data_IF_311239336744
#
_entry.id   IF_311239336744
#
_cell.length_a   1.000
_cell.length_b   1.000
_cell.length_c   1.000
_cell.angle_alpha   90.00
_cell.angle_beta   90.00
_cell.angle_gamma   90.00
#
_symmetry.space_group_name_H-M   'P 1'
#
loop_
_entity.id
_entity.type
_entity.pdbx_description
1 polymer ?
#
# COMPACT_ATOMS: atom_id res chain seq x y z
N UNK A 1 -27.12 11.03 -54.24
CA UNK A 1 -28.55 12.00 -53.26
C UNK A 1 -27.85 12.43 -52.15
N UNK A 2 -28.05 13.33 -51.10
CA UNK A 2 -26.94 13.76 -50.46
C UNK A 2 -27.60 13.02 -49.14
N UNK A 3 -26.53 13.66 -48.09
CA UNK A 3 -26.38 13.47 -46.61
C UNK A 3 -27.25 14.24 -46.09
N UNK A 4 -27.71 13.85 -44.87
CA UNK A 4 -28.21 14.72 -44.24
C UNK A 4 -27.42 15.95 -43.44
N UNK A 5 -27.65 17.34 -43.73
CA UNK A 5 -26.89 18.02 -43.29
C UNK A 5 -27.39 18.10 -41.60
N UNK A 6 -26.13 17.92 -40.42
CA UNK A 6 -26.70 18.27 -38.72
C UNK A 6 -27.68 19.37 -39.07
N UNK A 7 -28.32 19.60 -37.72
CA UNK A 7 -28.92 20.67 -37.25
C UNK A 7 -27.90 21.28 -36.56
N UNK A 8 -27.71 22.62 -36.92
CA UNK A 8 -27.02 23.77 -36.14
C UNK A 8 -27.68 23.54 -34.31
N UNK A 9 -27.01 23.13 -33.74
CA UNK A 9 -27.21 23.41 -32.19
C UNK A 9 -27.67 25.07 -31.75
N UNK A 10 -28.83 25.12 -30.86
CA UNK A 10 -29.16 26.94 -30.72
C UNK A 10 -27.69 27.05 -30.18
N UNK A 11 -27.63 28.44 -30.16
CA UNK A 11 -26.68 29.34 -29.25
C UNK A 11 -26.90 28.90 -27.89
N UNK A 12 -26.36 29.09 -26.60
CA UNK A 12 -26.41 29.03 -25.53
C UNK A 12 -26.82 31.02 -25.36
N UNK A 13 -27.74 31.09 -24.35
CA UNK A 13 -27.63 32.34 -24.18
C UNK A 13 -26.45 33.03 -23.55
N UNK A 14 -25.69 33.93 -24.09
CA UNK A 14 -24.67 35.13 -23.48
C UNK A 14 -25.32 34.95 -21.79
N UNK A 15 -24.36 34.85 -21.27
CA UNK A 15 -24.62 34.81 -19.84
C UNK A 15 -23.68 36.12 -19.64
N UNK A 16 -23.94 37.05 -18.61
CA UNK A 16 -23.69 38.14 -18.29
C UNK A 16 -22.58 37.77 -17.58
N UNK A 17 -21.60 38.69 -18.36
CA UNK A 17 -20.27 39.19 -17.74
C UNK A 17 -20.84 39.72 -16.18
N UNK A 18 -20.24 39.24 -14.80
CA UNK A 18 -20.62 40.00 -13.80
C UNK A 18 -19.72 41.02 -13.60
N UNK A 19 -20.12 42.29 -13.47
CA UNK A 19 -18.99 43.46 -12.95
C UNK A 19 -18.42 43.22 -12.01
N UNK A 20 -17.17 43.72 -12.16
CA UNK A 20 -15.83 43.49 -11.45
C UNK A 20 -16.02 44.01 -9.92
N UNK A 21 -16.11 43.27 -8.49
CA UNK A 21 -16.95 42.98 -7.10
C UNK A 21 -16.12 41.54 -6.79
N UNK A 22 -15.15 41.39 -5.90
CA UNK A 22 -14.96 40.50 -5.13
C UNK A 22 -15.76 39.06 -5.53
N UNK A 23 -15.27 37.43 -5.87
CA UNK A 23 -16.12 35.93 -6.32
C UNK A 23 -16.79 35.89 -4.79
N UNK A 24 -17.63 36.29 -4.86
CA UNK A 24 -18.45 35.20 -3.95
C UNK A 24 -19.11 33.80 -4.00
N UNK A 25 -17.56 33.44 -3.75
CA UNK A 25 -17.69 31.93 -3.26
C UNK A 25 -19.04 31.31 -3.12
N UNK A 26 -19.89 30.37 -3.10
CA UNK A 26 -21.17 29.91 -2.56
C UNK A 26 -20.92 29.05 -1.24
N UNK A 27 -22.01 29.30 -0.50
CA UNK A 27 -21.75 29.14 0.75
C UNK A 27 -21.92 30.45 1.88
N UNK A 28 -22.17 29.44 3.35
CA UNK A 28 -21.86 30.75 4.20
C UNK A 28 -19.92 30.33 4.57
N UNK A 29 -20.09 31.39 5.41
CA UNK A 29 -18.44 31.54 5.91
C UNK A 29 -18.28 30.16 6.84
N UNK A 30 -19.20 30.17 7.42
CA UNK A 30 -19.40 28.47 7.97
C UNK A 30 -19.89 27.67 7.47
N UNK A 31 -19.99 27.49 6.02
CA UNK A 31 -20.05 26.21 5.31
C UNK A 31 -18.78 26.08 4.49
N UNK A 32 -18.05 27.39 4.11
CA UNK A 32 -16.45 27.21 3.59
C UNK A 32 -15.09 26.91 4.65
N UNK A 33 -15.80 27.01 5.95
CA UNK A 33 -14.55 27.00 7.14
C UNK A 33 -15.14 25.53 7.33
N UNK A 34 -16.26 24.42 7.30
CA UNK A 34 -16.59 23.37 7.69
C UNK A 34 -16.56 22.88 6.07
N UNK A 35 -16.23 23.06 4.80
CA UNK A 35 -15.88 22.77 3.76
C UNK A 35 -14.56 23.00 3.18
N UNK A 36 -13.53 23.52 3.83
CA UNK A 36 -12.30 24.15 3.50
C UNK A 36 -11.44 23.01 3.83
N UNK A 37 -10.84 22.62 2.90
CA UNK A 37 -9.74 21.58 3.23
C UNK A 37 -8.67 21.89 4.15
N UNK A 38 -8.72 20.77 5.31
CA UNK A 38 -7.99 21.34 6.60
C UNK A 38 -6.43 21.37 5.83
N UNK A 39 -6.27 23.00 6.27
CA UNK A 39 -4.78 22.98 5.73
C UNK A 39 -3.59 22.03 6.26
N UNK A 40 -3.82 21.23 7.46
CA UNK A 40 -2.83 20.19 8.13
C UNK A 40 -3.08 19.03 8.09
N UNK A 41 -3.97 18.81 6.69
CA UNK A 41 -4.43 17.43 6.38
C UNK A 41 -2.58 16.37 6.03
N UNK A 42 -1.99 15.74 7.00
CA UNK A 42 -0.76 15.04 7.22
C UNK A 42 -0.86 13.93 5.69
N UNK A 43 -0.37 13.54 4.92
CA UNK A 43 -0.23 12.45 3.98
C UNK A 43 -0.26 11.02 4.80
N UNK A 44 -0.66 10.22 4.36
CA UNK A 44 -1.09 8.83 4.56
C UNK A 44 -0.25 7.92 3.65
N UNK A 45 1.01 7.60 4.10
CA UNK A 45 1.63 6.29 2.85
C UNK A 45 1.73 4.99 3.40
N UNK A 46 0.93 4.27 2.68
CA UNK A 46 1.16 2.48 2.96
C UNK A 46 2.05 1.83 2.22
N UNK A 47 2.82 0.95 3.29
CA UNK A 47 4.03 0.02 2.76
C UNK A 47 3.64 -1.40 2.66
N UNK A 48 3.81 -2.05 2.20
CA UNK A 48 3.65 -3.76 2.32
C UNK A 48 3.99 -4.02 0.56
N UNK A 49 3.40 -5.89 0.43
CA UNK A 49 3.40 -6.06 -0.70
C UNK A 49 2.09 -6.17 -1.78
N UNK A 50 1.69 -7.33 -1.70
CA UNK A 50 0.38 -7.96 -2.28
C UNK A 50 -0.55 -7.76 -1.62
N UNK A 51 -0.93 -7.71 -0.19
CA UNK A 51 -2.00 -7.87 0.59
C UNK A 51 -2.09 -6.35 0.90
N UNK A 52 -0.81 -5.71 1.10
CA UNK A 52 -1.17 -4.24 0.62
C UNK A 52 -1.88 -3.18 -0.64
N UNK A 53 -1.75 -3.70 -1.29
CA UNK A 53 -1.75 -3.89 -2.80
C UNK A 53 -3.39 -4.11 -2.75
N UNK A 54 -4.05 -5.11 -2.07
CA UNK A 54 -5.22 -5.57 -2.26
C UNK A 54 -5.13 -6.59 -3.36
N UNK A 55 -4.28 -7.25 -3.84
CA UNK A 55 -4.14 -8.16 -4.55
C UNK A 55 -5.39 -9.27 -3.99
N UNK A 56 -6.26 -9.92 -4.98
CA UNK A 56 -7.10 -10.81 -4.49
C UNK A 56 -8.68 -10.12 -4.52
N UNK A 57 -8.70 -8.83 -4.48
CA UNK A 57 -9.62 -7.36 -4.02
C UNK A 57 -11.28 -7.49 -5.04
N UNK A 58 -10.51 -7.63 -6.12
CA UNK A 58 -11.29 -7.67 -7.07
C UNK A 58 -12.51 -9.04 -7.33
N UNK A 59 -12.18 -9.75 -6.47
CA UNK A 59 -12.67 -11.41 -6.65
C UNK A 59 -14.41 -10.96 -4.91
N UNK A 60 -15.30 -11.91 -5.27
CA UNK A 60 -16.67 -11.77 -4.08
C UNK A 60 -17.16 -11.12 -4.01
N UNK A 61 -16.54 -9.74 -3.79
CA UNK A 61 -18.01 -8.00 -4.52
C UNK A 61 -17.99 -7.91 -5.69
N UNK A 62 -18.96 -6.61 -6.42
CA UNK A 62 -19.50 -6.59 -7.22
C UNK A 62 -18.21 -5.03 -8.14
N UNK A 63 -17.39 -4.53 -7.17
CA UNK A 63 -16.46 -3.78 -7.25
C UNK A 63 -15.26 -4.30 -6.54
N UNK A 64 -14.27 -3.82 -7.28
CA UNK A 64 -12.85 -3.93 -6.44
C UNK A 64 -12.61 -3.65 -5.14
N UNK A 65 -12.45 -4.35 -4.12
CA UNK A 65 -12.33 -3.23 -2.66
C UNK A 65 -10.75 -2.88 -2.67
N UNK A 66 -10.24 -1.71 -2.86
CA UNK A 66 -8.51 -1.36 -2.66
C UNK A 66 -8.55 -1.19 -1.38
N UNK A 67 -7.87 -1.42 -0.39
CA UNK A 67 -7.43 -0.42 1.10
C UNK A 67 -6.61 0.91 0.69
N UNK A 68 -5.92 1.29 -0.12
CA UNK A 68 -5.68 2.47 -0.15
C UNK A 68 -7.04 3.50 -0.68
N UNK A 69 -7.63 3.07 -2.05
CA UNK A 69 -9.06 3.38 -2.17
C UNK A 69 -9.97 4.40 -1.35
N UNK A 70 -9.92 3.04 0.10
CA UNK A 70 -11.05 3.56 1.02
C UNK A 70 -10.09 3.92 2.36
N UNK A 71 -9.28 3.91 2.49
CA UNK A 71 -8.39 4.74 3.51
C UNK A 71 -8.47 6.62 2.48
N UNK A 72 -8.62 6.84 1.61
CA UNK A 72 -8.33 8.18 0.53
C UNK A 72 -9.84 8.58 0.79
N UNK A 73 -10.86 7.70 0.71
CA UNK A 73 -11.95 8.13 1.39
C UNK A 73 -12.08 8.97 2.72
N UNK A 74 -11.65 7.79 3.69
CA UNK A 74 -11.36 8.04 5.31
C UNK A 74 -10.95 8.94 5.96
N UNK A 75 -9.70 9.19 4.91
CA UNK A 75 -8.18 10.50 5.90
C UNK A 75 -8.87 11.46 4.72
N UNK A 76 -9.30 12.24 3.61
CA UNK A 76 -9.63 13.40 3.01
C UNK A 76 -9.77 14.37 3.75
N UNK A 77 -9.12 15.85 4.33
CA UNK A 77 -8.39 15.89 2.44
C UNK A 77 -7.60 15.50 2.40
N UNK A 78 -6.62 14.60 3.63
CA UNK A 78 -5.38 13.79 3.25
C UNK A 78 -4.74 12.89 1.54
N UNK A 79 -3.75 13.31 1.47
CA UNK A 79 -3.21 11.86 0.41
C UNK A 79 -3.11 10.97 1.24
N UNK A 80 -3.49 9.70 -0.04
CA UNK A 80 -3.11 8.16 0.71
C UNK A 80 -2.44 8.19 -0.43
N UNK A 81 -0.54 7.89 -0.18
CA UNK A 81 -0.01 6.87 -0.78
C UNK A 81 0.31 5.70 -0.83
N UNK A 82 -0.33 4.78 -2.27
CA UNK A 82 0.11 3.62 -2.11
C UNK A 82 0.75 2.81 -2.78
N UNK A 83 1.62 2.12 -1.96
CA UNK A 83 3.03 1.68 -2.06
C UNK A 83 3.29 0.10 -1.70
N UNK A 84 2.34 -0.46 -2.12
CA UNK A 84 1.94 -2.28 -2.11
C UNK A 84 2.55 -2.79 -3.36
N UNK A 85 3.42 -3.70 -3.65
CA UNK A 85 4.03 -4.23 -4.50
C UNK A 85 3.96 -5.81 -4.45
N UNK A 86 3.23 -6.30 -5.20
CA UNK A 86 3.04 -8.29 -5.41
C UNK A 86 4.71 -8.68 -5.01
N UNK A 87 4.59 -9.45 -4.91
CA UNK A 87 5.60 -10.75 -4.50
C UNK A 87 7.02 -9.95 -3.50
N UNK A 88 6.95 -8.55 -3.33
CA UNK A 88 8.06 -8.15 -2.58
C UNK A 88 8.07 -8.40 -1.31
N UNK A 89 9.56 -8.46 -0.86
CA UNK A 89 10.13 -9.13 0.55
C UNK A 89 10.25 -7.49 1.46
N UNK A 90 10.09 -7.50 2.75
CA UNK A 90 10.59 -6.47 3.98
C UNK A 90 11.50 -5.39 3.39
N UNK A 91 12.90 -6.18 2.83
CA UNK A 91 13.85 -5.50 2.23
C UNK A 91 13.51 -4.31 0.81
N UNK A 92 12.51 -5.15 0.56
CA UNK A 92 12.66 -4.29 -0.72
C UNK A 92 11.73 -2.54 -0.71
N UNK A 93 10.98 -2.55 0.96
CA UNK A 93 10.22 -1.87 1.37
C UNK A 93 11.53 -0.83 1.61
N UNK A 94 12.31 -1.25 2.32
CA UNK A 94 13.33 -0.45 2.62
C UNK A 94 14.20 0.64 1.66
N UNK A 95 14.08 -0.22 0.49
CA UNK A 95 14.96 0.68 -0.73
C UNK A 95 13.75 1.21 -1.42
N UNK A 96 12.51 0.70 -1.28
CA UNK A 96 11.22 1.63 -1.54
C UNK A 96 11.71 3.33 -1.24
N UNK A 97 10.86 2.86 0.35
CA UNK A 97 11.31 4.36 1.00
C UNK A 97 12.59 5.12 1.11
N UNK A 98 13.46 4.35 0.39
CA UNK A 98 15.21 4.73 0.79
C UNK A 98 16.28 5.32 2.21
N UNK A 99 15.33 4.19 2.83
CA UNK A 99 16.20 3.73 3.91
C UNK A 99 17.36 2.68 3.77
N UNK A 100 17.44 1.97 2.42
CA UNK A 100 18.46 1.43 2.04
C UNK A 100 18.79 2.59 0.93
N UNK A 101 20.63 3.11 0.51
CA UNK A 101 20.40 3.50 -0.44
C UNK A 101 22.03 2.36 -1.01
N UNK A 102 21.42 1.46 -1.60
CA UNK A 102 22.96 1.09 -2.38
C UNK A 102 23.82 1.30 -3.64
N UNK A 103 25.11 1.11 -3.44
CA UNK A 103 25.63 1.29 -4.31
C UNK A 103 25.54 0.48 -6.05
N UNK A 104 25.36 1.17 -6.88
CA UNK A 104 24.76 0.62 -7.98
C UNK A 104 26.19 0.34 -8.99
N UNK A 105 26.18 -1.03 -9.65
CA UNK A 105 27.14 -1.16 -10.93
C UNK A 105 26.50 -1.23 -11.87
N UNK A 106 26.87 -0.64 -12.55
CA UNK A 106 27.00 -0.84 -14.07
C UNK A 106 27.44 -2.20 -15.02
N UNK A 107 26.44 -2.81 -15.17
CA UNK A 107 27.04 -3.82 -15.57
C UNK A 107 27.23 -4.48 -17.58
N UNK A 108 26.53 -3.63 -18.07
CA UNK A 108 26.77 -3.46 -19.81
C UNK A 108 26.10 -2.27 -20.10
N UNK A 109 26.22 -2.20 -21.86
CA UNK A 109 25.92 -0.64 -22.09
C UNK A 109 24.44 -0.33 -22.13
N UNK A 110 23.78 0.75 -22.60
CA UNK A 110 22.53 1.19 -22.54
C UNK A 110 22.01 0.39 -23.67
N UNK A 111 20.66 -0.21 -23.15
CA UNK A 111 19.99 -0.68 -24.22
C UNK A 111 19.45 0.85 -25.12
N UNK A 112 19.66 0.53 -26.85
CA UNK A 112 18.81 2.06 -28.22
C UNK A 112 17.79 1.59 -26.95
N UNK A 113 17.77 3.14 -27.60
CA UNK A 113 16.09 4.11 -27.09
C UNK A 113 15.94 4.13 -26.55
N UNK A 114 15.99 3.30 -25.40
CA UNK A 114 15.66 3.43 -24.03
C UNK A 114 16.83 4.61 -22.78
N UNK A 115 18.07 4.15 -23.42
CA UNK A 115 19.07 4.35 -22.21
C UNK A 115 19.02 3.23 -20.91
N UNK A 116 18.41 2.06 -21.36
CA UNK A 116 18.28 1.29 -19.83
C UNK A 116 19.32 0.45 -19.90
N UNK A 117 20.19 -0.34 -18.22
CA UNK A 117 21.41 -0.33 -18.37
C UNK A 117 20.95 -1.29 -17.03
N UNK A 118 21.82 -2.52 -17.71
CA UNK A 118 21.51 -3.64 -16.48
C UNK A 118 22.38 -3.22 -15.14
N UNK A 119 21.78 -3.38 -13.78
CA UNK A 119 22.49 -2.77 -12.65
C UNK A 119 22.69 -3.86 -11.40
N UNK A 120 23.74 -4.19 -11.01
CA UNK A 120 24.19 -5.04 -9.40
C UNK A 120 23.65 -3.83 -8.31
N UNK A 121 23.15 -4.23 -7.35
CA UNK A 121 23.30 -3.74 -5.93
C UNK A 121 24.17 -4.46 -4.95
N UNK A 122 25.11 -3.43 -4.69
CA UNK A 122 26.09 -3.69 -3.68
C UNK A 122 25.51 -4.81 -2.42
N UNK A 123 24.06 -4.69 -2.03
CA UNK A 123 23.51 -5.22 -0.97
C UNK A 123 23.45 -6.64 -1.10
N UNK A 124 22.88 -7.11 -2.64
CA UNK A 124 22.71 -8.28 -3.50
C UNK A 124 21.42 -8.95 -3.25
N UNK A 125 20.60 -7.82 -2.81
CA UNK A 125 19.18 -7.79 -3.04
C UNK A 125 18.70 -8.12 -4.32
N UNK A 126 18.07 -9.14 -4.90
CA UNK A 126 17.38 -9.57 -6.07
C UNK A 126 16.15 -9.33 -6.11
N UNK A 127 16.35 -8.49 -7.29
CA UNK A 127 14.67 -8.16 -7.70
C UNK A 127 13.47 -9.17 -7.47
N UNK A 128 12.19 -8.72 -6.87
CA UNK A 128 11.10 -9.53 -7.31
C UNK A 128 9.71 -8.88 -6.95
N UNK A 129 8.59 -9.10 -8.01
CA UNK A 129 7.79 -8.73 -8.17
C UNK A 129 7.63 -7.17 -9.64
N UNK A 130 6.61 -6.70 -9.43
CA UNK A 130 6.67 -5.39 -10.60
C UNK A 130 7.23 -4.47 -10.34
N UNK A 131 8.53 -4.65 -9.29
CA UNK A 131 8.57 -3.48 -8.85
C UNK A 131 9.43 -2.29 -9.44
N UNK A 132 8.76 -0.89 -9.41
CA UNK A 132 9.47 0.30 -10.01
C UNK A 132 9.63 1.37 -8.98
N UNK A 133 11.15 1.49 -8.69
CA UNK A 133 11.32 2.59 -7.75
C UNK A 133 12.04 3.99 -8.41
N UNK A 134 11.22 4.82 -8.35
CA UNK A 134 11.60 6.07 -8.90
C UNK A 134 12.62 6.70 -8.03
N UNK A 135 14.03 7.63 -8.66
CA UNK A 135 14.78 8.12 -7.70
C UNK A 135 16.11 8.57 -8.67
N UNK A 136 17.52 8.51 -8.03
CA UNK A 136 18.44 8.88 -8.70
C UNK A 136 19.90 8.00 -8.54
N UNK A 137 20.52 7.87 -9.64
CA UNK A 137 21.28 7.02 -9.96
C UNK A 137 22.77 8.27 -9.84
N UNK A 138 23.92 8.55 -9.01
CA UNK A 138 24.67 9.45 -9.13
C UNK A 138 24.02 10.86 -9.75
N UNK A 139 22.94 11.00 -9.42
CA UNK A 139 22.47 12.64 -10.10
C UNK A 139 21.78 12.52 -11.48
N UNK A 140 21.63 11.01 -12.39
CA UNK A 140 20.97 10.50 -12.56
C UNK A 140 19.46 10.60 -12.68
N UNK A 141 18.38 11.16 -12.79
CA UNK A 141 17.27 10.87 -12.69
C UNK A 141 17.08 9.65 -13.33
N UNK A 142 15.78 8.72 -12.95
CA UNK A 142 15.13 7.76 -13.07
C UNK A 142 14.44 6.87 -12.57
N UNK A 143 14.36 5.62 -13.47
CA UNK A 143 13.96 3.83 -12.37
C UNK A 143 14.18 3.30 -12.44
N UNK A 144 14.58 2.86 -10.75
CA UNK A 144 14.95 1.52 -11.18
C UNK A 144 14.29 0.22 -10.88
N UNK A 145 14.52 -0.35 -11.76
CA UNK A 145 13.39 -1.10 -12.13
C UNK A 145 13.71 -2.85 -12.35
N UNK A 146 12.82 -3.51 -11.06
CA UNK A 146 12.98 -4.85 -10.69
C UNK A 146 11.95 -5.53 -11.26
N UNK A 147 10.93 -5.08 -12.08
CA UNK A 147 9.84 -5.64 -12.93
C UNK A 147 10.40 -7.41 -13.49
N UNK A 148 12.06 -7.60 -13.93
CA UNK A 148 12.42 -8.61 -14.48
C UNK A 148 13.20 -9.54 -13.40
N UNK A 149 13.87 -10.97 -14.09
CA UNK A 149 14.87 -11.12 -13.45
C UNK A 149 16.11 -10.70 -12.66
N UNK A 150 16.71 -9.38 -13.55
CA UNK A 150 17.47 -8.71 -12.90
C UNK A 150 17.23 -7.21 -13.20
N UNK A 151 18.05 -6.33 -12.07
CA UNK A 151 17.15 -5.08 -11.98
C UNK A 151 18.46 -3.85 -12.99
N UNK A 152 17.11 -3.36 -13.47
CA UNK A 152 17.76 -2.30 -15.15
C UNK A 152 17.44 -0.80 -14.22
N UNK A 153 18.45 0.51 -14.48
CA UNK A 153 18.05 1.07 -14.74
C UNK A 153 18.12 1.80 -15.94
N UNK A 154 16.79 2.56 -15.28
CA UNK A 154 16.27 3.33 -16.98
C UNK A 154 15.86 4.77 -16.84
N UNK A 155 17.34 5.78 -17.16
CA UNK A 155 17.08 6.93 -17.19
C UNK A 155 15.81 7.50 -17.94
N UNK A 156 15.43 8.67 -17.20
CA UNK A 156 14.41 9.59 -17.81
C UNK A 156 14.68 10.33 -18.85
N UNK A 157 16.05 10.55 -19.08
CA UNK A 157 16.64 10.93 -20.59
C UNK A 157 17.98 9.81 -20.90
N UNK A 158 17.68 8.99 -21.69
CA UNK A 158 18.65 7.98 -22.14
C UNK A 158 20.14 8.54 -22.98
N UNK A 159 20.03 10.17 -23.58
CA UNK A 159 21.05 10.60 -24.12
C UNK A 159 22.39 10.92 -22.14
N UNK A 160 22.05 11.01 -21.31
CA UNK A 160 22.75 10.95 -20.24
C UNK A 160 23.33 9.53 -19.65
N UNK A 161 25.18 9.89 -20.13
CA UNK A 161 25.85 8.63 -19.91
C UNK A 161 25.64 8.44 -17.86
N UNK A 162 25.44 6.74 -17.75
CA UNK A 162 25.26 6.34 -16.71
C UNK A 162 26.51 6.16 -16.08
N UNK A 163 26.55 6.29 -15.04
CA UNK A 163 27.64 5.91 -14.07
C UNK A 163 27.61 4.94 -12.64
N UNK A 164 28.29 4.16 -12.35
CA UNK A 164 27.84 3.62 -10.82
C UNK A 164 27.97 4.69 -10.08
N UNK A 165 27.21 4.37 -9.25
CA UNK A 165 27.45 5.38 -7.40
C UNK A 165 25.64 4.55 -6.74
N UNK A 166 25.47 5.58 -5.97
CA UNK A 166 24.42 5.45 -5.03
C UNK A 166 23.27 5.48 -5.43
N UNK A 167 22.47 4.63 -5.71
CA UNK A 167 20.55 4.84 -5.53
C UNK A 167 20.13 5.76 -4.80
N UNK A 168 19.68 6.36 -5.05
CA UNK A 168 18.62 7.26 -3.51
C UNK A 168 16.80 6.80 -4.62
N UNK A 169 16.09 6.48 -3.82
CA UNK A 169 14.95 6.81 -3.97
C UNK A 169 13.94 7.99 -3.64
N UNK A 170 13.06 8.25 -4.83
CA UNK A 170 12.21 9.90 -4.83
C UNK A 170 11.59 9.32 -3.61
N UNK A 171 10.65 8.12 -3.46
CA UNK A 171 10.17 8.00 -2.61
C UNK A 171 10.35 8.25 -1.30
N UNK A 172 11.38 8.35 -0.76
CA UNK A 172 12.01 9.46 0.53
C UNK A 172 11.30 10.91 0.90
N UNK A 173 11.30 11.30 -0.12
CA UNK A 173 10.39 13.01 -0.11
C UNK A 173 8.95 12.48 0.07
N UNK A 174 8.09 11.62 -0.56
CA UNK A 174 6.81 11.22 -0.57
C UNK A 174 6.51 11.32 1.15
N UNK A 175 7.43 10.07 1.78
CA UNK A 175 7.29 9.42 3.43
C UNK A 175 7.35 10.75 3.95
N UNK A 176 8.29 12.39 3.60
CA UNK A 176 9.23 12.84 4.73
C UNK A 176 7.35 13.46 5.23
N UNK A 177 7.11 13.46 6.39
CA UNK A 177 6.02 14.40 7.16
C UNK A 177 4.55 13.54 6.97
N UNK A 178 5.09 12.06 6.40
CA UNK A 178 3.79 11.38 6.38
C UNK A 178 3.60 10.74 7.00
N UNK A 179 2.41 10.61 7.46
CA UNK A 179 1.56 9.02 8.42
C UNK A 179 2.09 8.14 7.73
N UNK A 180 1.68 6.86 8.08
CA UNK A 180 2.42 5.35 7.82
C UNK A 180 1.58 4.18 8.46
N UNK A 181 1.47 3.15 7.50
CA UNK A 181 1.03 1.97 7.72
C UNK A 181 1.72 1.00 7.00
N UNK A 182 2.13 0.06 7.74
CA UNK A 182 3.47 -0.62 7.14
C UNK A 182 2.26 -2.10 7.78
N UNK A 183 2.36 -2.76 6.68
CA UNK A 183 2.37 -4.74 6.33
C UNK A 183 3.28 -5.25 5.65
N UNK A 184 4.19 -5.42 5.71
CA UNK A 184 5.67 -6.33 5.33
C UNK A 184 5.54 -7.41 5.87
N UNK A 185 6.86 -8.29 4.75
CA UNK A 185 7.15 -9.43 5.37
C UNK A 185 6.74 -10.88 4.87
N UNK A 186 5.30 -10.54 4.81
CA UNK A 186 4.74 -12.17 4.36
C UNK A 186 5.78 -12.95 3.36
N UNK A 187 6.26 -12.85 2.45
CA UNK A 187 6.78 -13.32 1.37
C UNK A 187 8.17 -13.59 1.52
N UNK A 188 8.62 -13.55 2.90
CA UNK A 188 9.54 -13.60 3.42
C UNK A 188 9.83 -14.03 5.14
N UNK A 189 8.53 -14.39 5.58
CA UNK A 189 8.35 -14.83 6.96
C UNK A 189 8.74 -15.27 7.58
N UNK A 190 9.31 -16.63 7.24
CA UNK A 190 10.56 -17.60 7.90
C UNK A 190 11.46 -16.78 8.37
N UNK A 191 12.42 -15.78 7.99
CA UNK A 191 13.03 -14.57 8.10
C UNK A 191 12.73 -14.23 8.85
N UNK A 192 11.90 -14.41 10.22
CA UNK A 192 11.36 -13.46 11.48
C UNK A 192 12.18 -12.36 12.10
N UNK A 193 13.80 -12.93 11.91
CA UNK A 193 14.58 -11.69 12.44
C UNK A 193 14.76 -10.46 11.64
N UNK A 194 14.54 -10.88 9.91
CA UNK A 194 14.88 -9.98 9.03
C UNK A 194 13.73 -9.18 8.86
N UNK A 195 12.43 -9.83 8.69
CA UNK A 195 10.99 -9.15 9.07
C UNK A 195 11.04 -7.99 10.24
N UNK A 196 11.27 -8.28 11.56
CA UNK A 196 10.94 -7.95 12.53
C UNK A 196 12.39 -6.37 12.70
N UNK A 197 13.25 -6.81 11.96
CA UNK A 197 14.38 -5.70 11.90
C UNK A 197 13.83 -4.68 11.02
N UNK A 198 13.51 -5.42 9.65
CA UNK A 198 13.53 -4.35 8.39
C UNK A 198 12.03 -3.41 9.19
N UNK A 199 11.05 -3.94 9.64
CA UNK A 199 9.79 -3.32 10.30
C UNK A 199 9.91 -2.44 11.15
N UNK A 200 11.47 -2.79 11.96
CA UNK A 200 11.76 -1.63 12.93
C UNK A 200 12.46 -0.58 12.46
N UNK A 201 13.22 -0.72 11.72
CA UNK A 201 13.82 0.18 10.45
C UNK A 201 12.79 1.52 9.92
N UNK A 202 11.84 0.56 9.79
CA UNK A 202 10.65 1.48 8.94
C UNK A 202 10.00 2.33 9.91
N UNK A 203 9.51 1.92 11.44
CA UNK A 203 9.09 2.46 12.85
C UNK A 203 9.70 3.53 13.06
N UNK A 204 10.94 3.84 12.92
CA UNK A 204 12.35 4.18 13.45
C UNK A 204 11.97 5.76 12.56
N UNK A 205 12.19 5.01 11.13
CA UNK A 205 12.32 5.85 10.21
C UNK A 205 10.89 7.42 9.73
N UNK A 206 10.17 7.47 11.07
CA UNK A 206 9.38 8.70 11.22
C UNK A 206 9.83 9.28 12.25
N UNK A 207 9.17 10.75 12.22
CA UNK A 207 9.82 11.79 13.32
C UNK A 207 9.33 11.22 14.43
N UNK A 208 7.93 11.18 14.65
CA UNK A 208 7.55 10.45 16.15
C UNK A 208 6.79 9.50 15.19
N UNK A 209 6.67 7.98 15.86
CA UNK A 209 6.89 6.69 15.07
C UNK A 209 5.54 6.61 16.18
N UNK A 210 5.52 6.63 17.49
CA UNK A 210 4.29 6.56 18.26
C UNK A 210 2.93 7.60 18.02
N UNK A 211 3.13 8.38 17.13
CA UNK A 211 2.22 8.69 16.51
C UNK A 211 1.83 8.74 15.19
N UNK A 212 2.52 8.26 14.75
CA UNK A 212 2.54 8.46 12.76
C UNK A 212 3.14 7.20 12.13
N UNK A 213 3.01 5.86 13.45
CA UNK A 213 3.57 4.22 12.85
C UNK A 213 1.90 3.54 12.97
N UNK A 214 1.59 2.77 11.81
CA UNK A 214 0.85 1.88 12.27
C UNK A 214 1.20 0.46 12.06
N UNK A 215 1.47 -0.63 12.34
CA UNK A 215 1.67 -1.66 11.94
C UNK A 215 0.66 -2.94 11.62
N UNK A 216 0.76 -3.37 11.01
CA UNK A 216 -0.67 -4.66 10.45
C UNK A 216 -0.06 -5.89 10.69
N UNK A 217 -0.81 -6.61 11.92
CA UNK A 217 -0.23 -8.03 12.05
C UNK A 217 -0.56 -9.17 10.26
N UNK A 218 0.36 -10.13 10.33
CA UNK A 218 0.04 -11.55 9.47
C UNK A 218 -0.97 -12.31 9.83
N UNK A 219 -1.79 -12.65 8.70
CA UNK A 219 -2.81 -13.73 8.84
C UNK A 219 -2.05 -14.98 7.87
N UNK A 220 -2.38 -16.62 8.59
CA UNK A 220 -2.59 -17.41 8.36
C UNK A 220 -3.55 -17.97 7.28
N UNK A 221 -2.87 -18.61 6.49
CA UNK A 221 -3.65 -19.15 4.99
C UNK A 221 -3.26 -20.55 4.85
N UNK A 222 -4.26 -20.99 4.20
CA UNK A 222 -3.81 -22.71 4.26
C UNK A 222 -2.94 -23.61 3.68
N UNK A 223 -1.42 -22.49 3.43
CA UNK A 223 -0.19 -22.77 3.12
C UNK A 223 0.60 -22.71 4.69
N UNK A 224 -0.45 -22.50 5.40
CA UNK A 224 0.10 -22.02 7.08
C UNK A 224 -0.22 -23.18 7.76
N UNK A 225 -0.42 -24.51 7.97
CA UNK A 225 -0.80 -25.28 8.81
C UNK A 225 -0.65 -24.84 9.73
N UNK A 226 -1.61 -25.44 10.93
CA UNK A 226 -0.59 -25.43 12.27
C UNK A 226 0.26 -26.58 12.64
N UNK A 227 1.07 -26.17 13.28
CA UNK A 227 2.36 -26.68 13.45
C UNK A 227 3.95 -26.57 12.45
N UNK A 228 3.12 -26.13 11.27
CA UNK A 228 3.84 -25.69 10.22
C UNK A 228 5.32 -24.80 10.62
N UNK A 229 6.55 -24.62 9.92
CA UNK A 229 7.46 -23.85 10.43
C UNK A 229 6.59 -22.00 9.88
N UNK A 230 6.33 -21.98 8.73
CA UNK A 230 5.51 -20.80 8.38
C UNK A 230 4.63 -20.52 9.30
N UNK A 231 3.09 -21.13 10.08
CA UNK A 231 3.07 -20.93 11.31
C UNK A 231 3.33 -20.45 12.26
N UNK A 232 4.32 -21.05 12.54
CA UNK A 232 5.02 -20.69 13.90
C UNK A 232 5.74 -19.46 14.23
N UNK A 233 6.47 -19.15 12.60
CA UNK A 233 7.17 -18.03 11.87
C UNK A 233 5.94 -16.37 12.01
N UNK A 234 4.06 -16.77 11.31
CA UNK A 234 3.54 -16.06 11.38
C UNK A 234 3.29 -15.49 12.77
N UNK A 235 3.28 -16.57 13.74
CA UNK A 235 2.85 -16.12 15.17
C UNK A 235 4.00 -15.38 16.08
N UNK A 236 5.32 -16.03 15.64
CA UNK A 236 6.66 -15.35 16.68
C UNK A 236 6.79 -13.81 16.03
N UNK A 237 6.32 -13.12 14.44
CA UNK A 237 6.38 -12.50 14.11
C UNK A 237 5.36 -11.27 14.69
N UNK A 238 3.73 -11.68 14.73
CA UNK A 238 2.84 -10.85 14.78
C UNK A 238 2.78 -10.48 16.92
N UNK A 239 3.52 -11.78 17.88
CA UNK A 239 3.67 -11.56 18.91
C UNK A 239 4.67 -10.99 19.12
N UNK A 240 5.37 -10.44 18.90
CA UNK A 240 6.60 -9.75 19.27
C UNK A 240 6.33 -8.27 18.16
N UNK A 241 5.52 -8.33 17.08
CA UNK A 241 5.30 -6.96 16.75
C UNK A 241 4.10 -6.11 17.76
N UNK A 242 3.12 -6.96 18.04
CA UNK A 242 1.61 -6.88 19.44
C UNK A 242 2.73 -6.37 20.40
N UNK A 243 3.78 -6.78 21.45
CA UNK A 243 4.63 -6.36 21.87
C UNK A 243 5.65 -5.30 21.77
N UNK A 244 5.89 -5.08 20.60
CA UNK A 244 6.75 -3.81 20.75
C UNK A 244 5.87 -2.40 20.61
N UNK A 245 4.63 -2.42 19.43
CA UNK A 245 4.03 -1.30 19.06
C UNK A 245 3.04 -1.48 19.62
N UNK A 246 2.30 -2.14 20.38
CA UNK A 246 1.15 -2.37 21.44
C UNK A 246 -0.17 -1.40 20.79
N UNK A 247 -0.81 -0.47 21.39
CA UNK A 247 -1.74 0.07 20.08
C UNK A 247 -1.21 0.55 19.03
N UNK A 248 -0.41 0.70 18.60
CA UNK A 248 -0.04 1.01 17.21
C UNK A 248 0.49 -0.53 16.25
N UNK A 249 0.19 -1.52 16.95
CA UNK A 249 -0.31 -2.55 16.60
C UNK A 249 -1.49 -3.17 16.00
N UNK A 250 -2.07 -3.27 14.86
CA UNK A 250 -3.46 -3.82 14.10
C UNK A 250 -3.37 -5.35 13.81
N UNK A 251 -3.89 -6.12 15.27
CA UNK A 251 -3.94 -7.68 14.92
C UNK A 251 -4.95 -8.23 13.54
N UNK A 252 -4.33 -8.26 12.48
CA UNK A 252 -5.72 -9.16 11.41
C UNK A 252 -5.65 -10.33 11.20
N UNK A 253 -4.70 -11.15 11.60
CA UNK A 253 -4.17 -12.43 12.26
C UNK A 253 -5.93 -12.57 12.98
N UNK A 254 -6.70 -12.20 14.27
CA UNK A 254 -7.31 -12.31 15.08
C UNK A 254 -8.98 -11.88 14.80
N UNK A 255 -8.82 -10.84 13.92
CA UNK A 255 -9.68 -10.42 13.13
C UNK A 255 -10.41 -11.13 11.99
N UNK A 256 -9.34 -12.28 11.54
CA UNK A 256 -10.10 -12.92 10.51
C UNK A 256 -9.98 -14.43 10.92
N UNK A 257 -9.58 -14.49 11.86
CA UNK A 257 -9.82 -15.89 12.74
C UNK A 257 -10.04 -16.15 13.81
N UNK A 258 -11.19 -14.90 14.26
CA UNK A 258 -11.51 -15.32 15.31
C UNK A 258 -13.48 -15.18 15.70
N UNK A 259 -14.26 -15.61 15.91
CA UNK A 259 -15.79 -15.20 15.80
C UNK A 259 -15.84 -14.08 16.04
N UNK A 260 -15.45 -12.96 16.94
CA UNK A 260 -15.57 -11.94 17.19
C UNK A 260 -15.18 -10.78 16.14
N UNK A 261 -14.43 -11.34 15.18
CA UNK A 261 -13.64 -10.24 14.34
C UNK A 261 -14.83 -11.14 13.44
N UNK A 262 -14.84 -12.13 12.84
CA UNK A 262 -15.89 -12.53 11.54
C UNK A 262 -17.31 -11.53 11.81
N UNK A 263 -17.47 -11.06 13.22
CA UNK A 263 -19.03 -10.50 13.67
C UNK A 263 -18.70 -8.88 13.25
N UNK A 264 -17.76 -8.33 12.15
CA UNK A 264 -17.30 -7.05 12.09
C UNK A 264 -18.18 -6.56 11.36
N UNK A 265 -18.69 -5.27 11.39
CA UNK A 265 -19.62 -4.42 10.76
C UNK A 265 -19.92 -4.55 8.84
N UNK A 266 -18.88 -4.53 8.21
CA UNK A 266 -18.72 -4.98 7.30
C UNK A 266 -18.81 -6.82 6.50
N UNK A 267 -18.64 -7.77 7.45
CA UNK A 267 -18.98 -9.26 7.07
C UNK A 267 -20.03 -9.49 7.95
N UNK A 268 -20.96 -8.74 8.98
CA UNK A 268 -22.32 -9.13 9.14
C UNK A 268 -23.35 -10.00 7.78
N UNK A 269 -23.60 -9.04 6.90
CA UNK A 269 -24.36 -9.75 6.37
C UNK A 269 -24.41 -10.80 5.47
N UNK A 270 -22.37 -11.01 5.50
CA UNK A 270 -22.42 -12.83 4.73
C UNK A 270 -22.71 -13.86 5.91
N UNK A 271 -22.88 -13.75 7.11
CA UNK A 271 -23.00 -14.83 8.03
C UNK A 271 -22.58 -15.97 8.02
N UNK A 272 -21.25 -15.38 8.18
CA UNK A 272 -19.87 -17.01 7.59
C UNK A 272 -19.88 -17.66 8.74
N UNK A 273 -20.11 -17.28 9.92
CA UNK A 273 -20.65 -18.56 11.38
C UNK A 273 -21.83 -19.19 11.32
N UNK A 274 -22.66 -19.13 10.16
CA UNK A 274 -23.08 -20.23 9.88
C UNK A 274 -22.86 -21.35 8.73
N UNK A 275 -21.68 -20.80 7.86
CA UNK A 275 -21.22 -21.55 7.27
C UNK A 275 -20.43 -22.79 7.71
N UNK A 276 -20.52 -24.35 7.75
CA UNK A 276 -19.84 -25.66 8.14
C UNK A 276 -18.58 -24.74 7.89
N UNK A 277 -18.07 -24.70 6.45
CA UNK A 277 -16.33 -24.59 6.21
C UNK A 277 -15.97 -23.46 6.73
N UNK A 278 -16.62 -22.26 7.58
CA UNK A 278 -16.06 -21.27 8.28
C UNK A 278 -15.30 -21.95 9.89
N UNK A 279 -16.38 -23.38 10.28
CA UNK A 279 -15.59 -23.26 11.64
C UNK A 279 -14.34 -24.48 11.26
N UNK A 280 -14.45 -25.26 10.01
CA UNK A 280 -13.45 -26.04 9.89
C UNK A 280 -12.17 -24.92 9.75
N UNK A 281 -12.43 -23.99 9.13
CA UNK A 281 -11.15 -23.15 9.11
C UNK A 281 -10.76 -22.16 10.40
N UNK A 282 -11.60 -21.95 11.28
CA UNK A 282 -11.03 -21.47 12.18
C UNK A 282 -10.43 -22.50 13.21
N UNK A 283 -11.21 -23.58 13.52
CA UNK A 283 -10.31 -24.56 14.04
C UNK A 283 -8.67 -25.32 13.79
N UNK A 284 -8.55 -24.94 12.41
CA UNK A 284 -7.25 -24.93 11.90
C UNK A 284 -6.95 -23.64 12.05
N UNK A 285 -7.50 -22.59 12.61
CA UNK A 285 -6.79 -21.21 12.75
C UNK A 285 -6.16 -20.34 11.24
N UNK A 286 -7.25 -20.61 10.19
CA UNK A 286 -6.89 -20.40 9.23
C UNK A 286 -7.99 -19.19 8.73
N UNK A 287 -7.69 -18.14 7.86
CA UNK A 287 -8.88 -17.26 7.22
C UNK A 287 -9.73 -18.10 6.45
N UNK A 288 -11.00 -18.20 7.14
CA UNK A 288 -12.58 -18.56 6.61
C UNK A 288 -12.52 -18.54 4.62
N UNK A 289 -12.86 -19.83 4.05
CA UNK A 289 -13.15 -19.76 2.40
C UNK A 289 -13.79 -18.16 1.89
N UNK A 290 -14.84 -18.03 2.72
CA UNK A 290 -15.45 -17.01 2.36
C UNK A 290 -14.83 -14.84 2.36
N UNK A 291 -13.91 -15.32 2.85
CA UNK A 291 -12.80 -14.23 2.62
C UNK A 291 -11.31 -14.34 2.05
N UNK A 292 -11.12 -15.31 1.44
CA UNK A 292 -10.09 -15.26 0.86
C UNK A 292 -10.76 -15.66 -0.51
N UNK A 293 -9.37 -15.24 -1.57
CA UNK A 293 -9.17 -14.86 -2.86
C UNK A 293 -8.93 -16.29 -3.82
N UNK A 294 -9.33 -16.90 -4.69
CA UNK A 294 -8.79 -17.94 -5.77
C UNK A 294 -7.96 -18.91 -5.54
N UNK A 295 -7.08 -17.46 -5.45
CA UNK A 295 -5.35 -18.26 -4.91
C UNK A 295 -5.32 -18.52 -3.81
N UNK A 296 -6.10 -18.36 -2.80
CA UNK A 296 -5.60 -18.94 -1.32
C UNK A 296 -4.77 -18.34 -0.31
N UNK A 297 -4.10 -17.65 -1.02
CA UNK A 297 -2.98 -16.52 -0.63
C UNK A 297 -3.32 -15.50 0.39
N UNK A 298 -4.39 -14.67 -0.48
CA UNK A 298 -4.59 -13.45 -0.81
C UNK A 298 -5.98 -13.75 -0.28
N UNK A 299 -6.47 -11.93 0.49
CA UNK A 299 -7.93 -11.88 0.89
C UNK A 299 -9.22 -11.76 -0.73
N UNK A 300 -10.08 -11.82 -0.55
CA UNK A 300 -10.99 -11.32 -1.65
C UNK A 300 -11.45 -9.73 -1.33
N UNK A 301 -12.52 -9.73 -2.33
CA UNK A 301 -13.05 -8.35 -1.47
C UNK A 301 -13.33 -7.78 -0.20
N UNK A 302 -14.20 -8.74 0.10
CA UNK A 302 -15.11 -8.68 1.45
C UNK A 302 -13.59 -8.74 2.50
N UNK A 303 -12.72 -9.92 2.43
CA UNK A 303 -11.61 -9.68 3.21
C UNK A 303 -10.84 -8.19 3.49
N UNK A 304 -11.11 -8.01 2.05
CA UNK A 304 -10.39 -6.50 2.02
C UNK A 304 -11.12 -5.14 2.45
N UNK A 305 -11.87 -5.92 2.58
CA UNK A 305 -12.81 -4.22 3.39
C UNK A 305 -12.83 -4.75 4.87
N UNK A 306 -13.16 -5.57 5.12
CA UNK A 306 -12.68 -5.91 6.70
C UNK A 306 -11.49 -5.28 7.38
N UNK A 307 -10.55 -5.41 6.63
CA UNK A 307 -8.95 -5.24 6.94
C UNK A 307 -8.76 -2.99 6.71
N UNK A 308 -9.69 -3.07 6.04
CA UNK A 308 -10.03 -1.24 5.41
C UNK A 308 -10.65 -0.83 6.64
N UNK A 309 -11.82 -1.43 6.85
CA UNK A 309 -13.04 -1.02 8.26
C UNK A 309 -11.74 -1.01 9.58
N UNK A 310 -11.26 -1.87 9.63
CA UNK A 310 -10.33 -2.20 10.97
C UNK A 310 -8.76 -0.97 11.09
N UNK A 311 -8.64 -0.84 9.93
CA UNK A 311 -7.43 0.27 9.63
C UNK A 311 -8.18 1.60 10.19
N UNK A 312 -9.38 1.92 9.36
CA UNK A 312 -10.42 3.18 9.61
C UNK A 312 -10.23 3.50 11.56
N UNK A 313 -11.20 1.79 11.72
CA UNK A 313 -11.05 2.25 13.46
C UNK A 313 -10.24 2.35 14.29
N UNK A 314 -8.88 2.09 13.85
CA UNK A 314 -7.29 2.00 14.38
C UNK A 314 -6.94 3.29 14.20
N UNK A 315 -7.32 4.08 13.35
CA UNK A 315 -6.80 5.29 13.08
C UNK A 315 -7.25 6.56 13.77
N UNK A 316 -9.04 6.43 13.99
CA UNK A 316 -10.07 6.99 14.53
C UNK A 316 -8.99 7.03 15.92
N UNK A 317 -8.92 5.43 16.74
CA UNK A 317 -8.60 5.77 17.86
C UNK A 317 -7.35 6.09 18.37
N UNK A 318 -6.25 5.90 17.56
CA UNK A 318 -5.08 6.82 17.13
C UNK A 318 -5.26 8.55 17.08
N UNK A 319 -6.34 9.12 17.10
CA UNK A 319 -6.62 10.16 16.22
C UNK A 319 -6.17 10.56 15.34
N UNK A 320 -6.17 9.84 14.01
CA UNK A 320 -5.69 10.07 12.96
C UNK A 320 -6.50 10.94 11.89
N UNK A 321 -7.86 10.56 12.51
CA UNK A 321 -9.29 11.23 11.67
C UNK A 321 -10.02 12.12 12.23
#
# INVERSE_FOLDING_TARGET
MPAPQPAAAPAAPAVPLPAGGTPSAPGTEASRRLLAPRRDARPLTLWGSSSMSSEGGAAATPVAVRIHEHLALAAAPAVVHGYGVGATRSRHTLLMRGLDTPELRVLGDPAPGSGAVPVALDSGLSPAGPLRIPGDLAGVLGVLDGSGESWMFVPDDAARPLAAGRFRSALARVAEGSRQVLWMGKNNILDVSGVLEDTQRMWDATADPARDTLVLGQWPTPYDPVGSATADAVRAVNEEQQRRYGDHFLDLGGLLTSEDGLRCPPLAPLRLLEQATTYEALAQQIVPDGLRAPDEIHLNGWGNLAVSWAIVNRMRELRWL
#
